data_IF_847422272152
#
_entry.id   IF_847422272152
#
_cell.length_a   1.000
_cell.length_b   1.000
_cell.length_c   1.000
_cell.angle_alpha   90.00
_cell.angle_beta   90.00
_cell.angle_gamma   90.00
#
_symmetry.space_group_name_H-M   'P 1'
#
loop_
_entity.id
_entity.type
_entity.pdbx_description
1 polymer ?
#
# COMPACT_ATOMS: atom_id res chain seq x y z
N UNK A 1 -13.85 17.03 -2.67
CA UNK A 1 -14.04 17.27 -3.60
C UNK A 1 -15.39 18.64 -3.66
N UNK A 2 -16.11 18.93 -2.91
CA UNK A 2 -16.86 19.76 -2.61
C UNK A 2 -15.85 21.43 -2.84
N UNK A 3 -15.01 20.82 -1.74
CA UNK A 3 -13.53 22.50 -1.76
C UNK A 3 -12.81 22.65 -2.86
N UNK A 4 -12.89 21.54 -3.63
CA UNK A 4 -12.07 21.91 -5.31
C UNK A 4 -13.29 22.97 -6.18
N UNK A 5 -14.59 22.14 -6.21
CA UNK A 5 -15.51 22.51 -7.20
C UNK A 5 -16.08 23.74 -6.55
N UNK A 6 -15.73 24.57 -5.31
CA UNK A 6 -16.00 25.67 -4.57
C UNK A 6 -14.72 26.85 -4.96
N UNK A 7 -14.20 25.86 -5.56
CA UNK A 7 -12.63 27.11 -5.79
C UNK A 7 -11.64 27.40 -4.33
N UNK A 8 -12.08 26.62 -3.28
CA UNK A 8 -11.06 26.69 -1.97
C UNK A 8 -9.50 26.00 -2.35
N UNK A 9 -9.58 25.43 -3.50
CA UNK A 9 -8.19 24.81 -3.46
C UNK A 9 -8.38 24.44 -5.35
N UNK A 10 -6.88 24.74 -5.82
CA UNK A 10 -6.86 24.36 -7.33
C UNK A 10 -6.79 22.69 -7.33
N UNK A 11 -6.42 22.07 -6.60
CA UNK A 11 -6.55 20.27 -7.13
C UNK A 11 -6.38 19.61 -5.36
N UNK A 12 -6.40 18.43 -5.48
CA UNK A 12 -6.03 17.72 -4.40
C UNK A 12 -5.60 15.94 -4.79
N UNK A 13 -5.33 15.47 -3.80
CA UNK A 13 -4.22 14.07 -4.28
C UNK A 13 -5.68 13.26 -3.65
N UNK A 14 -5.93 11.80 -4.29
CA UNK A 14 -6.92 10.91 -3.13
C UNK A 14 -6.82 9.71 -4.30
N UNK A 15 -6.58 9.20 -3.00
CA UNK A 15 -6.56 7.34 -3.45
C UNK A 15 -7.86 6.80 -4.48
N UNK A 16 -7.31 6.62 -5.72
CA UNK A 16 -8.61 6.44 -6.67
C UNK A 16 -9.70 5.24 -6.49
N UNK A 17 -9.04 4.12 -5.71
CA UNK A 17 -10.06 3.05 -4.94
C UNK A 17 -11.58 3.78 -3.94
N UNK A 18 -11.44 4.77 -3.32
CA UNK A 18 -11.98 5.53 -2.70
C UNK A 18 -12.92 6.13 -3.49
N UNK A 19 -12.47 6.84 -4.64
CA UNK A 19 -13.23 7.74 -5.87
C UNK A 19 -13.97 6.36 -6.31
N UNK A 20 -13.63 5.68 -6.92
CA UNK A 20 -14.38 4.84 -7.39
C UNK A 20 -15.43 3.97 -7.07
N UNK A 21 -15.42 3.89 -5.67
CA UNK A 21 -15.91 2.96 -4.89
C UNK A 21 -17.48 3.97 -4.79
N UNK A 22 -17.10 5.10 -4.71
CA UNK A 22 -18.40 5.87 -4.18
C UNK A 22 -18.80 6.27 -5.53
N UNK A 23 -18.37 6.07 -6.68
CA UNK A 23 -19.13 6.13 -8.26
C UNK A 23 -18.76 7.91 -8.29
N UNK A 24 -17.57 8.21 -8.40
CA UNK A 24 -17.36 9.33 -8.07
C UNK A 24 -15.79 9.83 -9.53
N UNK A 25 -16.15 8.87 -10.56
CA UNK A 25 -14.64 8.15 -11.44
C UNK A 25 -14.68 9.80 -12.44
N UNK A 26 -15.74 10.53 -12.46
CA UNK A 26 -15.84 11.63 -13.58
C UNK A 26 -14.79 12.73 -12.93
N UNK A 27 -14.70 12.90 -11.45
CA UNK A 27 -13.68 13.83 -11.08
C UNK A 27 -12.45 13.13 -10.93
N UNK A 28 -11.88 12.20 -11.40
CA UNK A 28 -10.79 12.27 -11.81
C UNK A 28 -9.50 12.40 -12.97
N UNK A 29 -9.09 13.60 -12.49
CA UNK A 29 -8.25 14.33 -13.71
C UNK A 29 -7.14 13.31 -14.41
N UNK A 30 -6.08 12.88 -13.61
CA UNK A 30 -5.18 12.16 -13.59
C UNK A 30 -4.72 10.72 -13.04
N UNK A 31 -4.07 9.79 -13.12
CA UNK A 31 -3.86 9.31 -12.34
C UNK A 31 -1.86 8.82 -12.07
N UNK A 32 -1.28 9.16 -11.34
CA UNK A 32 -0.08 9.08 -11.47
C UNK A 32 0.51 7.32 -11.03
N UNK A 33 1.84 7.27 -11.96
CA UNK A 33 2.07 6.24 -12.28
C UNK A 33 3.05 5.67 -10.30
N UNK A 34 2.54 4.51 -10.40
CA UNK A 34 3.42 4.02 -8.80
C UNK A 34 4.85 4.38 -8.75
N UNK A 35 5.79 4.89 -9.84
CA UNK A 35 7.29 4.92 -9.52
C UNK A 35 7.48 6.64 -9.62
N UNK A 36 6.12 7.45 -9.60
CA UNK A 36 6.09 8.69 -9.26
C UNK A 36 5.38 9.03 -8.08
N UNK A 37 4.52 8.04 -7.39
CA UNK A 37 3.34 8.28 -6.28
C UNK A 37 3.41 6.83 -5.80
N UNK A 38 4.49 6.45 -5.03
CA UNK A 38 4.54 5.30 -4.06
C UNK A 38 3.55 5.49 -3.60
N UNK A 39 2.24 4.25 -3.17
CA UNK A 39 1.26 4.70 -2.65
C UNK A 39 1.60 4.08 -0.98
N UNK A 40 0.42 4.65 0.08
CA UNK A 40 0.39 4.14 1.24
C UNK A 40 0.03 2.31 1.26
N UNK A 41 0.60 1.80 2.44
CA UNK A 41 0.50 -0.01 2.84
C UNK A 41 -0.55 0.28 2.35
N UNK A 42 -1.11 -1.07 2.20
CA UNK A 42 -2.46 -1.40 2.04
C UNK A 42 -3.64 -0.22 1.49
N UNK A 43 -3.42 0.47 0.18
CA UNK A 43 -3.66 1.54 -0.04
C UNK A 43 -4.73 0.50 -1.60
N UNK A 44 -5.84 0.68 -1.06
CA UNK A 44 -7.07 0.15 -1.56
C UNK A 44 -7.40 -1.27 -1.33
N UNK A 45 -6.89 -1.99 -0.44
CA UNK A 45 -7.36 -3.19 -0.10
C UNK A 45 -8.43 -3.18 0.69
N UNK A 46 -9.32 -4.34 0.78
CA UNK A 46 -9.83 -4.39 2.47
C UNK A 46 -10.18 -5.42 3.38
N UNK A 47 -9.82 -5.22 4.20
CA UNK A 47 -9.79 -6.36 5.21
C UNK A 47 -11.18 -7.03 5.80
N UNK A 48 -11.50 -8.18 5.65
CA UNK A 48 -12.63 -8.67 6.25
C UNK A 48 -11.93 -9.09 7.86
N UNK A 49 -12.39 -8.79 9.15
CA UNK A 49 -11.93 -9.51 10.18
C UNK A 49 -12.99 -9.92 10.82
N UNK A 50 -12.66 -11.17 11.60
CA UNK A 50 -13.75 -11.55 12.93
C UNK A 50 -12.56 -12.14 13.52
N UNK A 51 -13.43 -12.46 15.23
CA UNK A 51 -13.06 -13.21 16.28
C UNK A 51 -12.59 -14.66 16.13
N UNK A 52 -11.16 -14.58 16.87
CA UNK A 52 -10.77 -16.31 16.43
C UNK A 52 -11.24 -17.19 16.53
N UNK A 53 -12.42 -17.31 17.80
CA UNK A 53 -13.88 -18.42 17.81
C UNK A 53 -15.11 -18.31 16.95
N UNK A 54 -14.81 -17.35 15.40
CA UNK A 54 -16.16 -17.58 15.09
C UNK A 54 -16.08 -18.34 14.32
N UNK A 55 -17.57 -19.05 14.29
CA UNK A 55 -18.09 -20.08 13.24
C UNK A 55 -17.18 -19.51 11.68
N UNK A 56 -17.24 -18.25 11.04
CA UNK A 56 -17.31 -17.98 10.11
C UNK A 56 -16.27 -18.14 9.00
N UNK A 57 -14.74 -18.72 9.55
CA UNK A 57 -13.74 -19.04 8.85
C UNK A 57 -13.37 -19.22 7.71
N UNK A 58 -15.06 -20.21 7.10
CA UNK A 58 -14.72 -20.20 5.94
C UNK A 58 -15.29 -19.64 4.84
N UNK A 59 -16.44 -18.90 5.38
CA UNK A 59 -17.15 -17.25 4.81
C UNK A 59 -15.78 -16.31 4.62
N UNK A 60 -14.59 -16.36 5.60
CA UNK A 60 -13.75 -15.39 5.14
C UNK A 60 -12.95 -15.39 4.09
N UNK A 61 -12.43 -17.43 4.63
CA UNK A 61 -11.44 -17.88 3.38
C UNK A 61 -12.12 -17.95 1.71
N UNK A 62 -13.08 -17.91 1.94
CA UNK A 62 -13.77 -18.22 0.46
C UNK A 62 -14.02 -16.65 0.07
N UNK A 63 -13.55 -15.27 0.81
CA UNK A 63 -13.49 -13.94 0.22
C UNK A 63 -12.10 -13.67 -0.34
N UNK A 64 -11.24 -14.58 0.60
CA UNK A 64 -9.85 -14.46 0.59
C UNK A 64 -9.23 -14.21 -0.95
N UNK A 65 -9.07 -13.20 -1.90
CA UNK A 65 -8.10 -13.10 -2.94
C UNK A 65 -6.52 -13.32 -2.82
N UNK A 66 -6.06 -13.97 -3.19
CA UNK A 66 -4.28 -14.84 -2.65
C UNK A 66 -3.39 -13.81 -3.38
N UNK A 67 -3.26 -12.99 -3.87
CA UNK A 67 -2.65 -12.26 -4.70
C UNK A 67 -2.46 -11.25 -3.87
N UNK A 68 -3.92 -10.23 -3.69
CA UNK A 68 -4.15 -9.41 -2.67
C UNK A 68 -3.38 -9.44 -1.75
N UNK A 69 -3.73 -10.70 -0.69
CA UNK A 69 -3.18 -11.04 0.31
C UNK A 69 -1.69 -10.82 0.75
N UNK A 70 -0.94 -11.74 -0.51
CA UNK A 70 0.16 -11.72 -0.22
C UNK A 70 0.89 -9.80 -0.85
N UNK A 71 0.40 -9.53 -1.14
CA UNK A 71 1.03 -8.17 -1.57
C UNK A 71 0.64 -7.48 -0.24
N UNK A 72 -0.61 -7.75 0.43
CA UNK A 72 -0.14 -6.54 2.01
C UNK A 72 0.34 -7.03 2.61
N UNK A 73 0.31 -8.61 2.93
CA UNK A 73 1.29 -9.09 4.07
C UNK A 73 2.76 -8.54 3.54
N UNK A 74 3.24 -8.67 2.19
CA UNK A 74 4.66 -8.34 1.99
C UNK A 74 4.75 -6.77 2.87
N UNK A 75 3.55 -5.69 2.24
CA UNK A 75 3.81 -4.61 2.85
C UNK A 75 3.33 -4.02 3.87
N UNK A 76 2.49 -4.83 4.91
CA UNK A 76 2.65 -5.09 6.04
C UNK A 76 3.62 -5.22 6.74
N UNK A 77 4.66 -5.98 6.53
CA UNK A 77 5.82 -6.86 6.95
C UNK A 77 6.71 -5.33 7.42
N UNK A 78 7.09 -4.29 6.05
CA UNK A 78 7.82 -2.84 6.20
C UNK A 78 7.36 -2.33 7.39
N UNK A 79 6.01 -2.00 7.23
CA UNK A 79 5.63 -1.62 8.40
C UNK A 79 5.57 -1.93 9.59
N UNK A 80 5.87 -3.25 10.18
CA UNK A 80 5.98 -3.96 11.34
C UNK A 80 7.20 -3.65 11.61
N UNK A 81 8.40 -3.60 10.68
CA UNK A 81 9.91 -4.20 11.29
C UNK A 81 10.22 -2.81 11.27
N UNK A 82 9.93 -1.24 10.50
CA UNK A 82 10.32 -0.30 10.83
C UNK A 82 9.68 0.79 12.27
N UNK A 83 8.77 0.10 12.64
CA UNK A 83 7.89 0.49 13.77
C UNK A 83 7.06 1.72 13.47
N UNK A 84 7.01 2.04 12.13
CA UNK A 84 6.47 3.35 11.49
C UNK A 84 4.81 3.05 11.56
N UNK A 85 4.08 4.08 11.81
CA UNK A 85 2.76 4.29 12.05
C UNK A 85 2.18 5.15 10.72
N UNK A 86 1.03 5.52 10.29
CA UNK A 86 0.31 6.06 9.31
C UNK A 86 1.11 7.67 9.43
N UNK A 87 1.59 8.55 10.33
CA UNK A 87 2.11 9.54 10.35
C UNK A 87 4.05 9.82 9.43
N UNK A 88 4.07 8.88 9.33
CA UNK A 88 5.51 8.34 8.09
C UNK A 88 5.51 8.96 6.67
N UNK A 89 6.37 9.62 5.94
CA UNK A 89 6.09 9.92 4.52
C UNK A 89 6.96 8.77 4.06
N UNK A 90 5.62 8.31 4.39
CA UNK A 90 6.24 6.39 3.93
C UNK A 90 5.35 5.91 2.88
N UNK A 91 5.62 5.55 2.24
CA UNK A 91 5.10 4.81 0.73
C UNK A 91 5.83 3.13 0.48
N UNK A 92 4.63 2.09 0.82
CA UNK A 92 5.23 0.71 0.34
C UNK A 92 3.92 -0.03 -1.08
N UNK A 93 4.49 -0.42 -1.61
CA UNK A 93 3.36 -0.79 -2.82
C UNK A 93 4.35 -2.41 -3.08
N UNK A 94 3.54 -3.34 -2.75
CA UNK A 94 3.71 -4.99 -3.82
C UNK A 94 2.56 -5.13 -4.71
N UNK A 95 3.08 -5.79 -5.73
CA UNK A 95 2.36 -5.83 -6.86
C UNK A 95 2.87 -7.62 -7.20
N UNK A 96 1.69 -8.69 -6.75
CA UNK A 96 1.86 -9.76 -7.72
C UNK A 96 1.51 -9.90 -9.38
N UNK A 97 2.30 -10.48 -10.15
CA UNK A 97 2.49 -10.69 -11.67
C UNK A 97 2.26 -11.91 -11.74
N UNK A 98 1.52 -13.11 -11.67
CA UNK A 98 2.13 -14.85 -11.63
C UNK A 98 2.63 -15.28 -10.93
N UNK A 99 3.85 -15.85 -10.68
CA UNK A 99 4.24 -16.54 -9.44
C UNK A 99 5.68 -15.24 -8.53
N UNK A 100 5.69 -13.79 -9.39
CA UNK A 100 6.51 -13.14 -8.39
C UNK A 100 5.34 -12.13 -8.07
N UNK A 101 6.42 -11.45 -6.97
CA UNK A 101 6.14 -10.26 -6.32
C UNK A 101 6.88 -9.24 -6.70
N UNK A 102 7.05 -7.75 -6.70
CA UNK A 102 7.58 -6.85 -6.63
C UNK A 102 7.42 -6.01 -6.15
N UNK A 103 8.26 -5.59 -4.92
CA UNK A 103 8.01 -4.49 -3.44
C UNK A 103 8.58 -3.46 -3.95
N UNK A 104 7.80 -2.36 -3.43
CA UNK A 104 8.91 -0.57 -4.02
C UNK A 104 8.30 -0.11 -2.74
N UNK A 105 9.77 0.40 -2.05
CA UNK A 105 9.60 1.23 -1.17
C UNK A 105 9.49 2.61 -1.27
N UNK A 106 9.22 3.81 -0.46
CA UNK A 106 9.98 5.25 -0.08
C UNK A 106 9.73 5.38 1.10
N UNK A 107 10.60 6.41 1.41
CA UNK A 107 10.90 7.07 3.28
C UNK A 107 11.40 8.07 2.86
N UNK A 108 10.38 9.17 2.98
CA UNK A 108 11.10 11.09 2.92
C UNK A 108 11.05 11.81 4.26
N UNK A 109 11.65 12.21 4.45
CA UNK A 109 11.46 13.83 5.24
C UNK A 109 10.45 14.32 5.45
N UNK A 110 10.48 14.83 6.55
CA UNK A 110 8.27 15.87 6.54
C UNK A 110 8.55 16.82 5.63
N UNK A 111 9.83 17.05 5.30
CA UNK A 111 10.05 18.22 4.00
C UNK A 111 10.23 17.82 2.54
N UNK A 112 9.89 16.33 2.66
CA UNK A 112 10.18 15.86 1.32
C UNK A 112 11.71 15.28 0.55
N UNK A 113 12.40 15.55 1.43
CA UNK A 113 14.29 14.86 1.12
C UNK A 113 13.91 13.63 1.25
N UNK A 114 14.30 12.59 0.38
CA UNK A 114 14.40 11.86 0.17
C UNK A 114 15.54 10.95 1.05
N UNK A 115 15.43 9.95 2.21
CA UNK A 115 16.23 9.34 3.02
C UNK A 115 16.32 8.05 2.29
N UNK A 116 15.47 7.14 2.14
CA UNK A 116 15.38 5.88 1.78
C UNK A 116 14.47 5.12 0.49
N UNK A 117 15.13 4.27 -0.69
CA UNK A 117 14.15 4.29 -1.40
C UNK A 117 14.50 2.72 -2.32
N UNK A 118 14.00 1.74 -1.50
CA UNK A 118 14.58 0.56 -2.04
C UNK A 118 13.07 -0.14 -3.48
N UNK A 119 13.66 -1.42 -4.21
CA UNK A 119 12.51 -2.45 -4.59
C UNK A 119 13.25 -3.55 -4.50
N UNK A 120 12.46 -4.71 -5.30
CA UNK A 120 12.64 -5.96 -4.60
C UNK A 120 11.68 -6.83 -5.35
N UNK A 121 12.01 -8.18 -5.86
CA UNK A 121 11.70 -8.85 -6.62
C UNK A 121 11.86 -10.27 -6.38
N UNK A 122 10.51 -11.12 -6.07
CA UNK A 122 10.76 -12.35 -5.46
C UNK A 122 9.55 -13.56 -6.07
N UNK A 123 9.77 -14.35 -5.27
CA UNK A 123 8.33 -15.03 -5.39
C UNK A 123 6.87 -14.67 -4.60
N UNK A 124 5.89 -14.83 -4.73
CA UNK A 124 4.84 -14.52 -4.83
C UNK A 124 4.75 -15.08 -3.19
N UNK A 125 5.12 -16.40 -3.04
CA UNK A 125 5.53 -16.99 -1.92
C UNK A 125 6.26 -17.05 -0.69
N UNK A 126 6.58 -16.12 -1.05
CA UNK A 126 8.01 -15.09 -0.35
C UNK A 126 7.80 -13.85 0.38
N UNK A 127 6.73 -13.75 0.02
CA UNK A 127 6.02 -12.13 -0.17
C UNK A 127 6.73 -11.47 1.50
N UNK A 128 6.19 -11.94 2.49
CA UNK A 128 6.69 -11.31 3.73
C UNK A 128 8.29 -11.64 4.07
N UNK A 129 9.00 -12.78 3.46
CA UNK A 129 10.37 -12.53 3.68
C UNK A 129 11.01 -11.49 2.64
N UNK A 130 10.50 -11.16 1.38
CA UNK A 130 10.57 -9.78 0.86
C UNK A 130 10.70 -8.45 1.28
N UNK A 131 9.00 -8.66 2.27
CA UNK A 131 8.97 -7.18 2.89
C UNK A 131 10.25 -6.78 4.31
N UNK A 132 10.26 -8.20 4.77
CA UNK A 132 11.58 -8.20 5.89
C UNK A 132 12.58 -7.96 5.76
N UNK A 133 13.53 -8.39 4.46
CA UNK A 133 14.49 -7.89 3.51
C UNK A 133 14.70 -6.41 3.30
N UNK A 134 13.36 -5.58 2.82
CA UNK A 134 13.46 -5.09 2.25
C UNK A 134 13.65 -3.84 3.61
N UNK A 135 12.77 -4.08 4.44
CA UNK A 135 12.69 -3.18 5.84
C UNK A 135 14.03 -3.17 6.55
N UNK A 136 15.20 -4.21 6.63
CA UNK A 136 16.28 -4.33 7.12
C UNK A 136 17.24 -2.84 6.21
N UNK A 137 16.97 -3.39 5.00
CA UNK A 137 17.68 -2.10 3.99
C UNK A 137 17.72 -0.96 4.28
N UNK A 138 15.91 -0.61 4.58
CA UNK A 138 15.72 0.86 5.28
C UNK A 138 16.07 1.07 6.40
N UNK A 139 16.17 0.17 7.08
CA UNK A 139 16.77 0.73 8.42
C UNK A 139 18.32 0.62 8.50
N UNK A 140 19.25 0.51 7.53
CA UNK A 140 20.46 0.57 7.40
C UNK A 140 20.52 2.31 6.85
N UNK A 141 19.90 2.78 6.32
CA UNK A 141 20.30 3.67 5.61
C UNK A 141 19.64 5.19 6.20
N UNK A 142 18.64 4.58 7.94
CA UNK A 142 18.17 5.60 8.72
C UNK A 142 19.45 5.51 9.45
#
# INVERSE_FOLDING_TARGET
IKKITSGEYQATLMAEAGIRRLGLSEHIQQRFPLNYITPAAGQGALAVVARNDSCKKDILKALNHKDSYQEIMAEKKVLEVLGVGCQWPLGVCARAQGDELELQTILLTKEGELISKHSMRGPINQAEDIGLEIARRMGEDC
#
